data_IF_877945359369
#
_entry.id   IF_877945359369
#
_cell.length_a   1.000
_cell.length_b   1.000
_cell.length_c   1.000
_cell.angle_alpha   90.00
_cell.angle_beta   90.00
_cell.angle_gamma   90.00
#
_symmetry.space_group_name_H-M   'P 1'
#
loop_
_entity.id
_entity.type
_entity.pdbx_description
1 polymer ?
#
# COMPACT_ATOMS: atom_id res chain seq x y z
N UNK A 1 -11.23 -4.18 8.69
CA UNK A 1 -10.33 -3.86 9.12
C UNK A 1 -10.44 -2.25 9.70
N UNK A 2 -9.83 -1.67 10.68
CA UNK A 2 -9.67 -0.71 11.15
C UNK A 2 -8.50 -0.31 11.59
N UNK A 3 -7.76 0.71 10.94
CA UNK A 3 -6.60 1.22 11.72
C UNK A 3 -6.70 2.57 12.14
N UNK A 4 -6.13 2.50 13.31
CA UNK A 4 -5.86 3.64 14.18
C UNK A 4 -4.33 4.38 13.97
N UNK A 5 -4.01 5.67 13.81
CA UNK A 5 -2.65 6.72 13.78
C UNK A 5 -2.94 7.62 14.26
N UNK A 6 -1.92 7.53 15.30
CA UNK A 6 -1.71 8.76 15.24
C UNK A 6 -0.41 9.71 15.39
N UNK A 7 -0.48 10.71 14.12
CA UNK A 7 0.91 11.16 14.12
C UNK A 7 1.13 12.57 14.75
N UNK A 8 2.13 12.80 15.22
CA UNK A 8 2.02 14.41 16.40
C UNK A 8 0.61 14.49 17.36
N UNK A 9 0.00 15.10 17.29
CA UNK A 9 -1.43 15.54 18.04
C UNK A 9 -2.43 14.96 17.37
N UNK A 10 -2.53 14.42 16.28
CA UNK A 10 -3.77 14.35 15.13
C UNK A 10 -4.16 12.72 15.13
N UNK A 11 -5.20 12.15 15.57
CA UNK A 11 -5.80 10.64 15.59
C UNK A 11 -6.47 10.77 13.91
N UNK A 12 -6.18 9.73 13.65
CA UNK A 12 -7.03 9.25 12.43
C UNK A 12 -7.51 7.76 12.28
N UNK A 13 -8.92 7.44 11.90
CA UNK A 13 -9.49 5.96 11.99
C UNK A 13 -9.44 5.60 10.46
N UNK A 14 -9.16 4.77 9.64
CA UNK A 14 -9.18 4.33 8.64
C UNK A 14 -9.55 2.81 8.59
N UNK A 15 -10.91 2.76 8.37
CA UNK A 15 -11.93 1.93 7.86
C UNK A 15 -11.71 1.39 6.45
N UNK A 16 -10.78 -0.05 6.98
CA UNK A 16 -10.44 -0.54 5.49
C UNK A 16 -11.78 -1.05 4.62
N UNK A 17 -12.76 -1.30 5.43
CA UNK A 17 -14.07 -1.91 5.12
C UNK A 17 -15.05 -0.95 3.83
N UNK A 18 -15.15 -0.07 4.06
CA UNK A 18 -15.33 1.20 3.27
C UNK A 18 -14.74 1.19 1.94
N UNK A 19 -15.94 1.93 1.29
CA UNK A 19 -15.53 1.90 -0.16
C UNK A 19 -14.48 3.01 -0.50
N UNK A 20 -14.46 4.11 0.42
CA UNK A 20 -13.65 4.94 0.32
C UNK A 20 -13.91 5.94 1.50
N UNK A 21 -12.80 6.27 2.19
CA UNK A 21 -12.09 7.08 2.95
C UNK A 21 -11.03 8.06 2.50
N UNK A 22 -11.36 9.38 3.44
CA UNK A 22 -10.26 10.68 3.24
C UNK A 22 -9.77 10.69 4.63
N UNK A 23 -8.53 11.30 4.40
CA UNK A 23 -7.37 11.42 5.11
C UNK A 23 -7.41 13.20 4.71
N UNK A 24 -7.98 14.22 5.54
CA UNK A 24 -7.93 15.57 5.48
C UNK A 24 -6.87 16.01 6.64
N UNK A 25 -5.68 16.07 6.91
CA UNK A 25 -5.21 16.96 7.79
C UNK A 25 -4.01 17.81 7.61
N UNK A 26 -4.17 18.88 8.32
CA UNK A 26 -3.16 20.35 7.36
C UNK A 26 -1.36 19.79 7.86
N UNK A 27 -0.60 20.33 6.72
CA UNK A 27 0.76 19.82 6.63
C UNK A 27 0.58 18.21 6.08
N UNK A 28 2.03 18.11 6.61
CA UNK A 28 2.40 16.41 6.02
C UNK A 28 2.15 15.26 6.70
N UNK A 29 1.28 15.77 8.13
CA UNK A 29 1.38 15.00 8.53
C UNK A 29 0.05 13.24 8.17
N UNK A 30 -0.78 14.26 7.24
CA UNK A 30 -1.73 13.18 6.32
C UNK A 30 -0.85 12.33 5.13
N UNK A 31 0.14 12.63 4.62
CA UNK A 31 1.10 12.25 4.43
C UNK A 31 1.60 10.76 4.35
N UNK A 32 2.26 11.32 5.70
CA UNK A 32 2.85 10.24 6.97
C UNK A 32 2.05 9.30 8.01
N UNK A 33 0.44 9.74 7.82
CA UNK A 33 -0.33 8.57 8.13
C UNK A 33 -0.70 7.87 7.42
N UNK A 34 -1.30 8.64 5.43
CA UNK A 34 -1.65 7.62 5.16
C UNK A 34 -0.47 6.48 4.63
N UNK A 35 0.98 6.67 4.44
CA UNK A 35 2.22 5.78 3.87
C UNK A 35 2.03 5.22 5.52
N UNK A 36 1.77 5.22 6.57
CA UNK A 36 2.33 4.59 7.64
C UNK A 36 0.85 3.13 7.42
N UNK A 37 -0.17 3.76 7.45
CA UNK A 37 -1.42 3.29 6.42
C UNK A 37 -0.83 1.91 5.62
N UNK A 38 -0.12 2.50 4.67
CA UNK A 38 0.35 1.45 3.24
C UNK A 38 1.24 0.63 4.02
N UNK A 39 2.53 0.63 4.85
CA UNK A 39 3.20 -0.18 5.23
C UNK A 39 2.33 -1.09 6.51
N UNK A 40 1.62 -0.81 7.19
CA UNK A 40 0.65 -1.96 8.43
C UNK A 40 -0.02 -2.91 7.35
N UNK A 41 -0.41 -2.66 6.38
CA UNK A 41 -1.51 -3.20 5.37
C UNK A 41 -0.28 -4.00 4.52
N UNK A 42 0.30 -3.53 4.52
CA UNK A 42 1.55 -4.54 3.41
C UNK A 42 2.35 -5.63 4.38
N UNK A 43 2.57 -4.99 5.67
CA UNK A 43 2.96 -5.92 7.01
C UNK A 43 1.48 -7.17 7.00
N UNK A 44 0.69 -6.78 7.27
CA UNK A 44 -0.07 -7.89 7.65
C UNK A 44 -0.40 -8.94 5.91
N UNK A 45 -0.57 -8.65 4.65
CA UNK A 45 -0.73 -8.67 3.64
C UNK A 45 0.72 -10.27 3.56
N UNK A 46 1.58 -9.44 3.87
CA UNK A 46 3.29 -10.46 3.62
C UNK A 46 3.43 -11.34 5.00
N UNK A 47 2.38 -11.42 6.23
CA UNK A 47 2.90 -12.50 7.20
C UNK A 47 2.69 -13.79 6.34
N UNK A 48 3.44 -14.83 6.24
CA UNK A 48 3.26 -16.16 5.92
C UNK A 48 2.63 -16.79 7.25
N UNK A 49 2.05 -17.79 7.04
CA UNK A 49 1.22 -18.88 8.08
C UNK A 49 2.89 -19.31 8.87
N UNK A 50 2.07 -19.56 10.20
CA UNK A 50 2.97 -19.65 11.24
C UNK A 50 3.04 -20.84 12.05
N UNK A 51 2.65 -21.71 11.46
CA UNK A 51 2.23 -23.50 12.10
C UNK A 51 3.65 -24.39 12.04
N UNK A 52 4.34 -23.58 11.69
CA UNK A 52 5.59 -24.50 11.81
C UNK A 52 6.49 -23.96 13.19
N UNK A 53 6.10 -23.49 14.22
CA UNK A 53 6.72 -22.89 15.41
C UNK A 53 6.58 -24.22 16.44
N UNK A 54 7.07 -25.01 17.28
CA UNK A 54 6.71 -26.23 18.01
C UNK A 54 7.52 -25.74 19.48
N UNK A 55 6.75 -24.46 20.09
CA UNK A 55 7.54 -24.36 21.54
C UNK A 55 6.64 -24.01 22.30
N UNK A 56 6.38 -24.76 23.40
CA UNK A 56 5.59 -24.67 24.81
C UNK A 56 3.97 -24.53 24.52
N UNK A 57 3.06 -23.40 24.84
CA UNK A 57 1.68 -23.30 24.84
C UNK A 57 1.64 -22.99 23.27
N UNK A 58 0.55 -23.82 22.48
CA UNK A 58 0.73 -23.30 20.92
C UNK A 58 -0.27 -22.04 20.99
N UNK A 59 -0.46 -21.38 21.57
CA UNK A 59 -1.35 -20.04 21.49
C UNK A 59 -0.55 -18.80 21.80
N UNK A 60 0.39 -19.11 22.85
CA UNK A 60 1.08 -18.23 23.09
C UNK A 60 2.27 -18.19 22.11
N UNK A 61 2.87 -19.27 21.66
CA UNK A 61 3.80 -19.60 20.80
C UNK A 61 3.01 -19.04 19.44
N UNK A 62 2.22 -19.03 18.78
CA UNK A 62 2.05 -18.19 18.10
C UNK A 62 1.94 -17.04 17.99
N UNK A 63 1.35 -16.16 18.83
CA UNK A 63 1.62 -14.92 19.64
C UNK A 63 3.09 -14.18 19.50
N UNK A 64 3.32 -14.54 19.92
CA UNK A 64 5.22 -14.15 20.01
C UNK A 64 5.65 -14.48 18.58
N UNK A 65 5.26 -15.42 18.02
CA UNK A 65 6.06 -15.80 16.66
C UNK A 65 5.11 -15.04 15.46
N UNK A 66 4.15 -14.60 15.60
CA UNK A 66 3.11 -13.02 14.73
C UNK A 66 3.91 -12.16 15.25
N UNK A 67 4.31 -11.65 16.57
CA UNK A 67 4.61 -10.27 17.25
C UNK A 67 5.94 -9.93 16.47
N UNK A 68 6.66 -10.91 16.52
CA UNK A 68 8.43 -10.86 15.83
C UNK A 68 8.44 -10.90 14.61
N UNK A 69 7.04 -11.74 13.78
CA UNK A 69 7.61 -11.95 12.11
C UNK A 69 6.65 -9.97 11.69
N UNK A 70 5.68 -9.93 12.24
CA UNK A 70 5.32 -8.60 11.89
C UNK A 70 6.19 -7.28 12.30
N UNK A 71 7.03 -6.82 13.51
CA UNK A 71 7.87 -6.28 13.38
C UNK A 71 9.02 -6.45 12.60
N UNK A 72 9.42 -7.46 12.24
CA UNK A 72 10.61 -7.91 11.54
C UNK A 72 10.07 -7.31 10.15
N UNK A 73 8.94 -7.18 9.24
CA UNK A 73 8.47 -6.83 8.06
C UNK A 73 8.29 -5.47 8.35
N UNK A 74 7.64 -4.97 9.44
CA UNK A 74 7.36 -3.41 9.22
C UNK A 74 8.72 -2.68 9.46
N UNK A 75 9.88 -3.50 9.90
CA UNK A 75 11.23 -2.82 10.57
C UNK A 75 11.45 -2.76 9.11
N UNK A 76 11.50 -3.50 8.38
CA UNK A 76 12.38 -3.77 7.04
C UNK A 76 11.43 -3.15 5.90
N UNK A 77 10.65 -2.62 6.34
CA UNK A 77 9.89 -1.81 5.34
C UNK A 77 9.94 -0.59 5.32
N UNK A 78 9.67 -0.01 6.98
CA UNK A 78 9.77 1.38 7.63
C UNK A 78 11.48 1.38 7.04
N UNK A 79 12.81 0.71 7.02
CA UNK A 79 13.70 1.14 7.37
C UNK A 79 14.57 2.28 6.92
N UNK A 80 14.01 2.76 5.41
CA UNK A 80 14.43 4.08 4.83
C UNK A 80 13.43 4.86 5.92
N UNK A 81 12.34 4.96 5.80
CA UNK A 81 11.33 6.02 6.30
C UNK A 81 10.97 6.46 7.86
N UNK A 82 11.54 5.29 8.71
CA UNK A 82 11.69 5.44 10.11
C UNK A 82 12.18 6.79 10.51
N UNK A 83 13.20 7.26 9.66
CA UNK A 83 13.76 8.24 10.59
C UNK A 83 13.05 9.49 10.12
N UNK A 84 11.81 9.69 9.27
CA UNK A 84 11.29 10.56 9.09
C UNK A 84 9.88 11.43 9.85
N UNK A 85 9.55 10.34 10.50
CA UNK A 85 8.35 10.54 11.41
C UNK A 85 8.40 9.91 12.85
N UNK A 86 7.16 10.13 13.65
CA UNK A 86 6.99 9.60 14.72
C UNK A 86 5.61 9.27 14.83
N UNK A 87 5.18 8.05 15.44
CA UNK A 87 3.69 7.80 15.13
C UNK A 87 3.17 6.57 15.96
N UNK A 88 2.41 6.56 16.65
CA UNK A 88 1.43 5.53 17.41
C UNK A 88 0.31 4.82 16.33
N UNK A 89 0.56 3.12 16.53
CA UNK A 89 -0.65 3.15 15.97
C UNK A 89 -2.05 1.48 16.42
N UNK A 90 -2.54 2.07 15.91
CA UNK A 90 -3.55 0.49 16.39
C UNK A 90 -4.43 -0.30 15.27
N UNK A 91 -3.93 -1.19 15.12
CA UNK A 91 -4.71 -2.29 14.02
C UNK A 91 -5.65 -2.95 14.79
N UNK A 92 -7.22 -3.26 14.78
CA UNK A 92 -8.10 -3.70 15.42
C UNK A 92 -8.53 -4.82 13.84
N UNK A 93 -8.26 -6.31 14.38
CA UNK A 93 -9.51 -6.96 13.32
C UNK A 93 -10.22 -7.74 14.73
N UNK A 94 -10.77 -8.65 14.29
CA UNK A 94 -11.82 -9.57 14.90
C UNK A 94 -11.50 -10.13 16.19
N UNK A 95 -10.35 -11.40 16.17
CA UNK A 95 -9.88 -11.77 16.84
C UNK A 95 -8.61 -11.76 17.65
N UNK A 96 -8.06 -10.43 17.04
CA UNK A 96 -6.85 -9.71 18.02
C UNK A 96 -6.48 -8.07 17.61
N UNK A 97 -5.74 -7.29 17.90
CA UNK A 97 -5.15 -6.46 18.33
C UNK A 97 -4.05 -5.73 17.91
N UNK A 98 -3.12 -5.22 17.06
CA UNK A 98 -1.92 -4.71 17.06
C UNK A 98 -1.74 -3.16 17.57
N UNK A 99 -0.71 -3.39 18.45
CA UNK A 99 -0.39 -1.62 19.32
C UNK A 99 1.13 -1.87 18.94
N UNK A 100 1.87 0.01 18.39
CA UNK A 100 2.83 -0.11 18.23
C UNK A 100 3.25 1.25 17.83
N UNK A 101 4.42 1.59 17.67
CA UNK A 101 4.80 3.34 17.94
C UNK A 101 5.98 2.73 16.90
N UNK A 102 6.36 3.55 16.31
CA UNK A 102 7.46 3.70 15.39
C UNK A 102 7.80 4.71 16.20
N UNK A 103 9.58 5.23 16.36
CA UNK A 103 10.10 6.31 16.71
C UNK A 103 11.24 6.08 15.80
N UNK A 104 12.06 7.30 16.11
CA UNK A 104 13.32 7.77 15.63
C UNK A 104 14.53 6.54 15.08
N UNK A 105 14.79 5.17 14.66
CA UNK A 105 15.12 4.36 14.67
C UNK A 105 14.85 2.96 14.87
N UNK A 106 13.42 3.02 15.65
CA UNK A 106 13.14 1.87 16.93
C UNK A 106 11.56 1.63 15.90
N UNK A 107 11.06 0.33 15.62
CA UNK A 107 9.29 0.28 15.84
C UNK A 107 9.06 -1.07 16.77
N UNK A 108 8.34 -0.19 17.39
CA UNK A 108 7.50 -1.27 18.46
C UNK A 108 6.14 -2.50 17.94
N UNK A 109 5.83 -3.63 18.44
CA UNK A 109 4.61 -3.54 18.08
C UNK A 109 3.77 -4.39 19.27
N UNK A 110 3.14 -4.83 19.69
CA UNK A 110 2.73 -5.97 20.60
C UNK A 110 1.19 -6.31 20.21
N UNK A 111 1.00 -7.95 20.60
CA UNK A 111 -0.36 -8.30 19.91
C UNK A 111 -1.21 -8.25 20.84
N UNK A 112 -2.58 -8.57 20.70
CA UNK A 112 -3.68 -8.44 22.23
C UNK A 112 -4.49 -9.46 21.52
N UNK A 113 -4.23 -10.57 22.18
CA UNK A 113 -5.28 -11.61 21.59
C UNK A 113 -6.91 -11.26 22.13
N UNK A 114 -7.64 -11.14 21.13
CA UNK A 114 -9.44 -10.80 21.55
C UNK A 114 -10.17 -12.07 22.20
N UNK A 115 -9.81 -13.01 21.50
CA UNK A 115 -10.38 -14.61 20.80
C UNK A 115 -8.83 -15.59 21.23
N UNK A 116 -9.35 -16.66 22.07
CA UNK A 116 -8.61 -17.62 22.49
C UNK A 116 -9.21 -19.13 21.25
N UNK A 117 -8.79 -20.03 20.65
CA UNK A 117 -9.60 -21.06 19.67
C UNK A 117 -9.05 -21.93 21.21
N UNK A 118 -10.33 -23.00 21.02
CA UNK A 118 -10.43 -24.14 21.65
C UNK A 118 -10.14 -25.20 21.42
N UNK A 119 -8.74 -25.57 21.45
CA UNK A 119 -7.77 -26.62 21.42
C UNK A 119 -8.46 -27.83 21.60
N UNK A 120 -8.68 -28.64 19.96
CA UNK A 120 -9.53 -30.19 20.24
C UNK A 120 -8.06 -31.16 19.95
N UNK A 121 -6.92 -30.96 19.68
CA UNK A 121 -5.76 -31.77 19.20
C UNK A 121 -5.15 -31.38 19.97
N UNK A 122 -4.00 -32.07 19.63
CA UNK A 122 -2.29 -31.94 21.01
C UNK A 122 -1.10 -31.52 20.04
N UNK A 123 0.00 -31.33 20.39
CA UNK A 123 0.96 -31.21 19.24
C UNK A 123 0.82 -30.36 18.53
N UNK A 124 1.76 -31.10 17.01
CA UNK A 124 1.84 -29.87 15.64
C UNK A 124 0.28 -29.17 15.83
N UNK A 125 -0.69 -30.26 15.76
CA UNK A 125 -2.19 -30.36 14.64
C UNK A 125 -2.30 -29.06 15.97
N UNK A 126 -2.45 -28.77 16.96
CA UNK A 126 -2.69 -27.66 18.07
C UNK A 126 -2.23 -26.82 17.01
N UNK A 127 -0.76 -26.63 16.86
CA UNK A 127 -0.28 -25.53 16.10
C UNK A 127 -1.19 -24.87 14.72
N UNK A 128 -1.72 -26.06 14.36
CA UNK A 128 -2.05 -25.44 12.97
C UNK A 128 -4.16 -25.11 12.78
N UNK A 129 -4.39 -25.70 14.08
CA UNK A 129 -5.64 -24.83 14.55
C UNK A 129 -5.73 -23.84 14.76
N UNK A 130 -4.71 -23.44 15.72
CA UNK A 130 -4.38 -21.82 16.30
C UNK A 130 -3.89 -21.14 15.24
N UNK A 131 -3.10 -21.53 13.74
CA UNK A 131 -2.46 -20.59 12.80
C UNK A 131 -3.99 -20.64 12.09
N UNK A 132 -4.67 -21.59 11.76
CA UNK A 132 -5.88 -21.51 10.73
C UNK A 132 -7.28 -20.42 11.42
N UNK A 133 -7.29 -20.82 12.83
CA UNK A 133 -8.19 -20.08 13.48
C UNK A 133 -7.76 -18.30 13.50
N UNK A 134 -6.72 -17.64 13.49
CA UNK A 134 -6.03 -16.71 13.87
C UNK A 134 -6.39 -16.09 12.08
N UNK A 135 -5.38 -17.08 11.32
CA UNK A 135 -5.99 -16.49 9.66
C UNK A 135 -6.69 -16.29 8.94
N UNK A 136 -7.72 -17.17 9.19
CA UNK A 136 -9.00 -17.36 9.04
C UNK A 136 -9.85 -16.19 8.97
N UNK A 137 -9.17 -15.29 10.08
CA UNK A 137 -9.97 -13.95 10.50
C UNK A 137 -9.32 -13.11 10.41
N UNK A 138 -7.99 -13.09 9.92
CA UNK A 138 -7.36 -11.54 9.17
C UNK A 138 -7.52 -11.32 8.14
N UNK A 139 -8.06 -10.42 8.13
CA UNK A 139 -8.74 -9.74 6.58
C UNK A 139 -7.04 -9.18 5.70
N UNK A 140 -6.70 -9.79 4.60
CA UNK A 140 -5.40 -9.52 4.02
C UNK A 140 -5.85 -8.80 2.87
N UNK A 141 -5.52 -7.55 2.77
CA UNK A 141 -5.77 -6.64 1.76
C UNK A 141 -4.46 -6.29 1.45
N UNK A 142 -4.92 -6.45 -0.16
CA UNK A 142 -3.30 -5.55 -0.93
C UNK A 142 -2.97 -4.31 -1.31
N UNK A 143 -2.24 -3.91 -0.41
CA UNK A 143 -2.29 -2.20 -0.83
C UNK A 143 -1.38 -2.16 -2.03
N UNK A 144 -1.40 -0.55 -1.89
CA UNK A 144 -0.88 0.20 -3.27
C UNK A 144 -1.10 1.40 -3.02
N UNK A 145 -0.15 2.48 -3.52
CA UNK A 145 0.21 3.56 -3.55
C UNK A 145 0.54 4.47 -4.23
N UNK A 146 -0.10 5.72 -4.52
CA UNK A 146 0.05 6.74 -5.39
C UNK A 146 0.94 7.53 -4.34
N UNK A 147 2.01 7.72 -5.05
CA UNK A 147 2.51 9.59 -3.63
C UNK A 147 1.85 10.52 -4.75
N UNK A 148 2.01 12.09 -4.03
CA UNK A 148 1.58 13.11 -4.58
C UNK A 148 3.17 13.30 -5.72
N UNK A 149 4.35 13.35 -5.44
CA UNK A 149 5.28 13.21 -6.32
C UNK A 149 5.19 12.42 -7.54
N UNK A 150 3.99 11.76 -7.81
CA UNK A 150 4.23 10.72 -8.77
C UNK A 150 4.40 11.14 -10.14
N UNK A 151 3.93 12.65 -10.66
CA UNK A 151 4.68 13.21 -11.99
C UNK A 151 6.57 12.74 -11.84
N UNK A 152 6.91 13.67 -11.21
CA UNK A 152 8.43 13.32 -10.85
C UNK A 152 9.32 11.86 -10.85
N UNK A 153 8.55 11.52 -10.24
CA UNK A 153 8.57 9.41 -10.05
C UNK A 153 8.66 8.93 -11.33
N UNK A 154 7.16 9.31 -11.90
CA UNK A 154 7.34 8.85 -13.73
C UNK A 154 8.75 9.17 -14.21
N UNK A 155 8.74 10.46 -14.18
CA UNK A 155 9.91 11.26 -15.36
C UNK A 155 11.32 11.05 -14.54
N UNK A 156 11.50 10.60 -13.87
CA UNK A 156 13.14 10.19 -13.20
C UNK A 156 12.83 8.40 -13.58
N UNK A 157 11.86 7.65 -13.35
CA UNK A 157 12.02 6.13 -13.35
C UNK A 157 11.33 5.77 -14.63
N UNK A 158 11.25 6.49 -15.61
CA UNK A 158 11.12 6.10 -16.94
C UNK A 158 10.91 4.60 -17.55
N UNK A 159 12.18 4.58 -17.21
CA UNK A 159 12.85 2.90 -18.25
C UNK A 159 12.31 1.76 -17.15
N UNK A 160 11.64 1.94 -15.82
CA UNK A 160 11.18 1.36 -14.98
C UNK A 160 10.18 0.50 -15.46
N UNK A 161 9.60 1.21 -15.93
CA UNK A 161 7.66 0.89 -16.77
C UNK A 161 7.84 0.07 -17.55
N UNK A 162 8.74 -0.68 -17.95
CA UNK A 162 8.37 -1.31 -18.95
C UNK A 162 9.06 -2.93 -18.71
N UNK A 163 8.15 -3.80 -18.68
CA UNK A 163 8.68 -5.60 -18.15
C UNK A 163 10.26 -5.48 -19.02
N UNK A 164 10.90 -5.90 -18.44
CA UNK A 164 12.75 -6.69 -19.12
C UNK A 164 12.49 -8.04 -18.76
N UNK A 165 12.87 -8.92 -19.93
CA UNK A 165 12.50 -9.99 -19.92
C UNK A 165 14.34 -10.27 -19.61
N UNK A 166 14.52 -11.09 -18.73
CA UNK A 166 15.90 -11.27 -18.10
C UNK A 166 16.59 -10.16 -17.40
N UNK A 167 16.61 -10.94 -15.54
CA UNK A 167 17.67 -9.93 -15.10
C UNK A 167 17.81 -8.64 -14.90
N UNK A 168 16.60 -7.19 -14.92
CA UNK A 168 16.52 -6.38 -14.52
C UNK A 168 15.62 -6.26 -12.87
N UNK A 169 16.68 -6.01 -12.00
CA UNK A 169 15.86 -6.03 -10.87
C UNK A 169 15.18 -3.93 -11.12
N UNK A 170 13.90 -4.34 -10.52
CA UNK A 170 12.95 -3.29 -10.34
C UNK A 170 13.73 -2.13 -9.40
N UNK A 171 13.13 -0.80 -9.38
CA UNK A 171 13.80 0.12 -8.86
C UNK A 171 14.12 -0.47 -7.13
N UNK A 172 15.70 -0.24 -6.55
CA UNK A 172 15.97 -1.12 -5.30
C UNK A 172 14.77 -0.39 -4.19
N UNK A 173 14.43 -1.08 -3.25
CA UNK A 173 14.17 -0.90 -2.39
C UNK A 173 14.11 0.08 -1.22
N UNK A 174 15.60 0.65 -1.13
CA UNK A 174 16.27 1.61 -0.49
C UNK A 174 15.71 3.00 -1.29
N UNK A 175 14.76 2.79 -2.03
CA UNK A 175 14.31 4.32 -2.58
C UNK A 175 13.00 4.38 -1.84
N UNK A 176 12.36 3.56 -0.95
CA UNK A 176 11.29 3.42 -0.58
C UNK A 176 9.91 3.50 -0.91
N UNK A 177 9.00 4.37 -0.50
CA UNK A 177 7.59 4.72 -1.03
C UNK A 177 7.91 4.67 -2.99
N UNK A 178 9.20 5.54 -3.44
CA UNK A 178 9.38 5.91 -4.94
C UNK A 178 9.66 4.41 -5.86
N UNK A 179 9.94 3.12 -5.01
CA UNK A 179 10.36 2.10 -5.43
C UNK A 179 8.95 1.08 -5.49
N UNK A 180 7.84 1.19 -4.87
CA UNK A 180 7.08 0.50 -4.15
C UNK A 180 5.87 0.77 -5.19
N UNK A 181 5.79 2.29 -5.82
CA UNK A 181 4.67 2.86 -6.72
C UNK A 181 4.78 2.49 -8.16
N UNK A 182 6.57 2.57 -8.46
CA UNK A 182 7.06 2.68 -10.25
C UNK A 182 6.87 1.05 -9.93
N UNK A 183 7.36 -0.12 -9.45
CA UNK A 183 7.03 -1.62 -9.15
C UNK A 183 6.26 -1.66 -9.25
N UNK A 184 4.79 -1.23 -8.97
CA UNK A 184 3.42 -2.07 -9.04
C UNK A 184 3.00 -0.98 -10.15
N UNK A 185 3.52 -0.13 -11.20
CA UNK A 185 3.06 0.29 -12.39
C UNK A 185 3.66 0.07 -13.38
N UNK A 186 4.16 -1.17 -13.51
CA UNK A 186 5.00 -1.75 -15.05
C UNK A 186 3.74 -2.33 -15.65
N UNK A 187 4.18 -1.91 -16.82
CA UNK A 187 3.64 -2.21 -18.25
C UNK A 187 3.56 -3.04 -18.77
N UNK A 188 2.74 -4.00 -19.42
CA UNK A 188 3.57 -5.19 -20.38
C UNK A 188 3.81 -4.46 -21.69
N UNK A 189 4.41 -5.10 -22.30
CA UNK A 189 5.31 -5.43 -23.27
C UNK A 189 3.44 -5.31 -24.91
N UNK A 190 3.33 -4.76 -25.51
CA UNK A 190 2.05 -3.91 -26.34
C UNK A 190 1.12 -3.28 -25.75
N UNK A 191 1.29 -3.25 -24.08
CA UNK A 191 0.29 -2.01 -23.78
C UNK A 191 0.30 -0.26 -24.59
N UNK A 192 -1.45 -0.23 -24.93
CA UNK A 192 -1.27 0.99 -25.60
C UNK A 192 -2.71 1.68 -24.59
N UNK A 193 -2.83 3.17 -24.60
CA UNK A 193 -3.82 3.47 -24.39
C UNK A 193 -4.09 4.99 -24.39
N UNK A 194 -5.19 5.53 -24.34
CA UNK A 194 -5.23 7.11 -25.05
C UNK A 194 -5.59 7.33 -23.08
N UNK A 195 -4.49 8.91 -23.01
CA UNK A 195 -4.97 9.90 -21.77
C UNK A 195 -5.05 11.20 -22.49
N UNK A 196 -6.44 11.89 -21.96
CA UNK A 196 -5.92 13.41 -22.48
C UNK A 196 -5.80 13.60 -23.71
N UNK A 197 -6.46 12.49 -24.92
CA UNK A 197 -6.29 12.82 -26.33
C UNK A 197 -4.98 12.25 -26.88
N UNK A 198 -4.09 12.32 -26.00
CA UNK A 198 -2.51 11.63 -25.81
C UNK A 198 -2.58 9.80 -25.93
N UNK A 199 -1.86 9.08 -26.93
CA UNK A 199 -1.60 8.00 -27.22
C UNK A 199 -0.43 7.73 -26.54
N UNK A 200 -0.53 6.88 -25.03
CA UNK A 200 0.78 6.10 -24.86
C UNK A 200 0.85 4.76 -25.22
N UNK A 201 1.93 4.31 -25.32
CA UNK A 201 2.18 3.02 -25.74
C UNK A 201 3.88 2.81 -25.20
N UNK A 202 3.94 1.17 -24.95
CA UNK A 202 5.32 1.01 -24.74
C UNK A 202 5.79 0.61 -26.50
N UNK A 203 6.62 0.82 -26.57
CA UNK A 203 7.58 0.87 -27.62
C UNK A 203 8.69 -0.39 -27.67
N UNK A 204 8.30 -0.93 -28.36
CA UNK A 204 9.26 -2.55 -28.21
C UNK A 204 10.53 -2.74 -28.86
N UNK A 205 10.74 -1.34 -29.75
CA UNK A 205 12.27 -1.19 -29.96
C UNK A 205 13.10 -0.88 -29.25
N UNK A 206 12.93 0.18 -28.71
CA UNK A 206 13.69 0.92 -27.66
C UNK A 206 13.01 0.67 -26.14
N UNK A 207 12.11 -0.67 -26.28
CA UNK A 207 11.76 -0.51 -24.88
C UNK A 207 11.46 0.24 -23.20
N UNK A 208 10.65 1.39 -23.92
CA UNK A 208 10.41 2.34 -23.14
C UNK A 208 9.27 2.96 -23.19
N UNK A 209 8.35 3.88 -22.48
CA UNK A 209 7.05 4.47 -22.64
C UNK A 209 6.98 5.77 -23.15
N UNK A 210 6.18 5.67 -24.38
CA UNK A 210 6.26 6.82 -25.06
C UNK A 210 4.55 7.47 -25.38
N UNK A 211 4.61 8.55 -25.37
CA UNK A 211 3.58 9.16 -25.33
C UNK A 211 3.44 9.82 -26.31
N UNK A 212 2.83 9.72 -27.81
CA UNK A 212 2.41 10.67 -28.94
C UNK A 212 3.86 9.53 -30.11
N UNK A 213 4.83 10.99 -29.84
CA UNK A 213 6.13 10.60 -30.58
C UNK A 213 7.03 11.24 -29.65
N UNK A 214 6.80 11.45 -28.54
CA UNK A 214 7.93 11.57 -27.41
C UNK A 214 7.77 10.52 -26.39
N UNK A 215 9.52 10.34 -26.10
CA UNK A 215 9.52 9.71 -24.73
C UNK A 215 8.21 10.33 -23.50
N UNK A 216 8.07 9.43 -22.64
CA UNK A 216 6.85 9.98 -21.54
C UNK A 216 7.51 10.59 -20.10
N UNK A 217 8.75 10.59 -20.13
CA UNK A 217 9.79 11.79 -19.09
C UNK A 217 9.82 13.32 -20.09
N UNK A 218 8.82 13.53 -20.92
CA UNK A 218 8.96 14.67 -21.60
C UNK A 218 7.44 15.05 -21.34
N UNK A 219 6.41 14.35 -20.63
CA UNK A 219 4.81 14.40 -20.54
C UNK A 219 4.92 15.60 -19.61
N UNK A 220 3.12 16.47 -20.52
CA UNK A 220 2.58 16.97 -19.43
C UNK A 220 2.41 16.39 -17.99
N UNK A 221 2.20 17.01 -17.10
CA UNK A 221 2.24 16.57 -15.71
C UNK A 221 0.52 16.21 -15.39
N UNK A 222 -0.37 16.64 -16.02
CA UNK A 222 -1.40 15.97 -16.12
C UNK A 222 -1.93 14.59 -16.48
N UNK A 223 -0.96 14.66 -17.66
CA UNK A 223 -0.81 13.53 -18.28
C UNK A 223 -0.66 12.36 -17.66
N UNK A 224 0.62 12.54 -17.02
CA UNK A 224 1.61 11.54 -16.50
C UNK A 224 0.57 11.47 -14.87
N UNK A 225 -0.01 12.89 -14.34
CA UNK A 225 -0.75 12.24 -13.23
C UNK A 225 -2.03 10.99 -13.50
N UNK A 226 -2.75 11.70 -14.54
CA UNK A 226 -4.22 10.41 -14.98
C UNK A 226 -3.16 9.27 -15.56
N UNK A 227 -2.25 8.97 -16.46
CA UNK A 227 -1.80 7.77 -16.02
C UNK A 227 -1.54 7.12 -15.06
N UNK A 228 -0.91 7.45 -14.20
CA UNK A 228 -0.72 6.93 -12.67
C UNK A 228 -2.40 6.16 -12.26
N UNK A 229 -2.93 7.21 -12.48
CA UNK A 229 -4.43 6.73 -11.78
C UNK A 229 -5.25 5.85 -12.34
N UNK A 230 -4.70 6.05 -13.99
CA UNK A 230 -5.57 5.22 -14.53
C UNK A 230 -4.87 3.64 -14.83
N UNK A 231 -4.01 3.65 -14.52
CA UNK A 231 -3.42 2.46 -14.36
C UNK A 231 -3.42 1.41 -13.06
N UNK A 232 -3.68 2.28 -11.89
CA UNK A 232 -3.76 1.54 -10.87
C UNK A 232 -5.16 0.93 -10.47
N UNK A 233 -6.45 2.03 -10.77
CA UNK A 233 -7.78 2.36 -11.02
C UNK A 233 -8.43 1.27 -11.58
N UNK A 234 -7.64 0.90 -12.67
CA UNK A 234 -8.54 0.11 -14.08
C UNK A 234 -8.24 -1.25 -14.21
N UNK A 235 -6.92 -1.56 -13.61
CA UNK A 235 -6.83 -3.01 -13.20
C UNK A 235 -6.77 -3.49 -11.95
N UNK A 236 -7.71 -2.32 -11.32
CA UNK A 236 -7.30 -2.75 -9.67
C UNK A 236 -8.59 -4.05 -8.96
N UNK A 237 -8.37 -4.95 -8.35
CA UNK A 237 -9.10 -6.19 -8.20
C UNK A 237 -10.15 -5.72 -6.78
N UNK A 238 -11.16 -5.98 -6.01
CA UNK A 238 -11.67 -6.07 -5.10
C UNK A 238 -10.80 -6.24 -3.98
N UNK A 239 -10.26 -7.10 -3.81
CA UNK A 239 -8.89 -7.18 -2.67
C UNK A 239 -7.92 -6.15 -2.67
N UNK A 240 -7.80 -5.46 -3.48
CA UNK A 240 -6.97 -4.21 -2.92
C UNK A 240 -7.68 -3.08 -2.55
N UNK A 241 -6.50 -2.44 -2.25
CA UNK A 241 -7.02 -0.76 -1.50
C UNK A 241 -5.95 -0.34 -1.51
N UNK A 242 -6.15 0.86 -2.77
CA UNK A 242 -5.18 1.68 -3.10
C UNK A 242 -5.61 2.85 -1.98
N UNK A 243 -4.11 3.57 -1.89
CA UNK A 243 -4.33 5.33 -1.02
C UNK A 243 -3.18 6.08 -2.43
N UNK A 244 -4.22 7.20 -2.44
CA UNK A 244 -3.91 8.05 -3.33
C UNK A 244 -3.76 9.33 -2.93
N UNK A 245 -2.39 9.91 -2.71
CA UNK A 245 -1.88 11.42 -2.34
C UNK A 245 -2.28 12.32 -3.07
N UNK A 246 -2.80 13.52 -2.88
CA UNK A 246 -3.68 14.71 -3.93
C UNK A 246 -3.97 14.19 -5.16
N UNK A 247 -5.08 13.20 -5.30
CA UNK A 247 -5.26 12.83 -5.94
C UNK A 247 -5.38 13.74 -7.46
N UNK A 248 -6.22 14.94 -7.17
CA UNK A 248 -6.53 16.19 -7.74
C UNK A 248 -4.93 16.94 -8.77
N UNK A 249 -3.64 16.80 -8.04
CA UNK A 249 -2.38 17.33 -8.76
C UNK A 249 -2.24 17.40 -10.11
N UNK A 250 -1.67 18.53 -10.13
CA UNK A 250 -1.77 19.00 -11.78
C UNK A 250 -2.91 18.97 -12.97
N UNK A 251 -4.33 18.57 -12.34
CA UNK A 251 -5.51 18.66 -13.00
C UNK A 251 -6.22 19.79 -12.76
N UNK A 252 -7.10 20.05 -14.24
CA UNK A 252 -8.00 21.26 -14.33
C UNK A 252 -9.16 20.27 -13.91
N UNK A 253 -10.68 20.98 -13.48
CA UNK A 253 -11.83 20.97 -13.35
C UNK A 253 -12.72 19.85 -14.12
N UNK A 254 -12.08 19.74 -15.89
CA UNK A 254 -12.60 18.41 -16.11
C UNK A 254 -11.92 17.13 -16.06
N UNK A 255 -10.78 17.49 -15.91
CA UNK A 255 -9.62 16.08 -15.82
C UNK A 255 -9.92 15.69 -14.14
N UNK A 256 -10.23 16.33 -13.02
CA UNK A 256 -10.98 16.24 -12.11
C UNK A 256 -12.43 15.44 -12.14
N UNK A 257 -13.00 15.60 -13.03
CA UNK A 257 -14.56 15.20 -13.14
C UNK A 257 -13.99 13.52 -13.90
N UNK A 258 -12.93 13.66 -15.02
CA UNK A 258 -12.53 11.94 -14.99
C UNK A 258 -11.71 11.25 -14.12
N UNK A 259 -11.24 11.59 -12.98
CA UNK A 259 -10.76 11.15 -11.59
C UNK A 259 -12.53 10.40 -10.97
N UNK A 260 -13.05 11.68 -10.71
CA UNK A 260 -14.34 11.22 -10.06
C UNK A 260 -14.74 10.10 -10.40
N UNK A 261 -14.77 9.80 -11.90
CA UNK A 261 -15.18 8.89 -13.00
C UNK A 261 -14.64 7.49 -12.50
N UNK A 262 -13.53 7.45 -12.57
CA UNK A 262 -12.35 6.55 -12.33
C UNK A 262 -12.57 5.80 -10.66
N UNK A 263 -12.56 6.98 -9.77
CA UNK A 263 -12.79 6.67 -8.93
C UNK A 263 -14.56 5.57 -8.13
N UNK A 264 -15.45 6.20 -9.09
CA UNK A 264 -16.46 4.98 -8.70
C UNK A 264 -16.71 3.91 -9.80
N UNK A 265 -15.83 3.86 -10.57
CA UNK A 265 -15.66 2.88 -11.36
C UNK A 265 -15.18 1.44 -10.93
N UNK A 266 -13.95 2.04 -10.26
CA UNK A 266 -13.01 0.94 -9.57
C UNK A 266 -13.42 0.06 -8.72
N UNK A 267 -13.13 -0.84 -8.85
CA UNK A 267 -13.09 -2.11 -8.11
C UNK A 267 -12.64 -2.12 -6.62
N UNK A 268 -11.34 -1.65 -6.85
CA UNK A 268 -10.86 -1.50 -5.51
C UNK A 268 -11.15 -0.40 -4.07
N UNK A 269 -10.77 -0.51 -2.70
CA UNK A 269 -11.31 0.20 -1.72
C UNK A 269 -10.19 1.37 -1.87
N UNK A 270 -10.95 2.75 -1.65
CA UNK A 270 -9.59 4.02 -1.44
C UNK A 270 -9.41 4.32 -0.57
N UNK A 271 -8.43 5.30 -0.09
CA UNK A 271 -7.89 5.90 0.64
C UNK A 271 -7.58 7.29 0.27
N UNK A 272 -7.86 8.64 0.35
CA UNK A 272 -7.89 9.37 -0.99
C UNK A 272 -7.21 10.49 0.39
N UNK A 273 -6.20 10.94 0.33
CA UNK A 273 -5.05 11.73 1.25
C UNK A 273 -4.86 13.23 0.37
N UNK A 274 -5.98 13.84 0.79
CA UNK A 274 -6.17 15.33 0.36
C UNK A 274 -7.23 16.25 1.23
N UNK A 275 -6.65 17.31 0.82
CA UNK A 275 -7.61 18.45 1.61
C UNK A 275 -8.88 18.72 1.21
N UNK A 276 -8.43 18.50 -0.27
CA UNK A 276 -10.45 18.31 -1.13
C UNK A 276 -11.58 17.05 -0.33
N UNK A 277 -12.16 16.98 0.59
CA UNK A 277 -13.78 16.36 0.45
C UNK A 277 -14.43 15.72 -0.41
N UNK A 278 -14.31 16.77 -1.62
CA UNK A 278 -15.32 16.36 -2.62
C UNK A 278 -15.50 15.69 -3.87
N UNK A 279 -13.82 14.83 -3.54
CA UNK A 279 -13.67 13.97 -4.72
C UNK A 279 -14.25 12.45 -4.49
#
# INVERSE_FOLDING_TARGET
MLVRIKVGGELVEINTDLKRSYLSSPGEAKYYSGRLVYYLLKTINNIPRLYGYIKGDPVNGWKETFERTFLTLLTSDLDVAKNWFKASYEIELPSLMIKGEVEEGSVSAKVELKEVPQLKEQGLRANFEVDSFYFSRIERVKPSIIPAGRVGLLTAFSRFLVIQYEKAPGIPKAFGIAAEFINSMILPQGFSDEINGHKIYVDQEENAVYIDKSPIQNAPPDTLSLLALKVFLTRATESEFIIIEDPEAHMDENEIDEVKKMFNETKARLLLITPNKTL
#
